data_IF_031530012334
#
_entry.id   IF_031530012334
#
_cell.length_a   1.000
_cell.length_b   1.000
_cell.length_c   1.000
_cell.angle_alpha   90.00
_cell.angle_beta   90.00
_cell.angle_gamma   90.00
#
_symmetry.space_group_name_H-M   'P 1'
#
loop_
_entity.id
_entity.type
_entity.pdbx_description
1 polymer ?
#
# COMPACT_ATOMS: atom_id res chain seq x y z
N UNK A 1 7.16 -8.09 19.41
CA UNK A 1 6.81 -9.00 20.31
C UNK A 1 5.62 -9.26 20.39
N UNK A 2 4.50 -9.76 19.41
CA UNK A 2 2.98 -9.85 19.48
C UNK A 2 2.86 -11.01 18.71
N UNK A 3 3.17 -12.18 19.24
CA UNK A 3 2.23 -13.53 18.29
C UNK A 3 1.08 -13.45 19.02
N UNK A 4 0.37 -13.28 17.97
CA UNK A 4 -1.24 -14.03 17.92
C UNK A 4 -1.19 -13.85 16.39
N UNK A 5 -2.11 -15.20 15.54
CA UNK A 5 -2.97 -16.60 16.22
C UNK A 5 -2.22 -17.95 15.60
N UNK A 6 -2.72 -18.33 16.06
CA UNK A 6 -2.10 -20.18 16.06
C UNK A 6 -2.30 -20.49 14.88
N UNK A 7 -1.18 -20.85 13.90
CA UNK A 7 -1.64 -21.75 12.57
C UNK A 7 -1.45 -23.24 13.30
N UNK A 8 -2.32 -24.10 13.33
CA UNK A 8 -2.36 -25.89 13.47
C UNK A 8 -1.40 -25.92 12.34
N UNK A 9 0.09 -26.49 12.38
CA UNK A 9 0.83 -26.23 11.98
C UNK A 9 0.49 -28.08 11.07
N UNK A 10 -0.24 -28.02 10.37
CA UNK A 10 -1.16 -29.69 10.02
C UNK A 10 -1.02 -29.23 9.02
N UNK A 11 -0.78 -30.32 7.84
CA UNK A 11 -0.91 -30.12 6.79
C UNK A 11 -2.02 -30.32 6.21
N UNK A 12 -2.44 -29.82 5.71
CA UNK A 12 -4.31 -30.20 5.42
C UNK A 12 -3.58 -31.41 3.48
N UNK A 13 -4.77 -32.28 3.85
CA UNK A 13 -4.54 -33.52 3.06
C UNK A 13 -5.35 -32.97 1.66
N UNK A 14 -6.04 -32.23 1.30
CA UNK A 14 -7.16 -31.34 0.39
C UNK A 14 -7.06 -30.08 0.31
N UNK A 15 -7.43 -29.74 -0.80
CA UNK A 15 -7.62 -27.99 -0.53
C UNK A 15 -9.12 -27.63 -0.30
N UNK A 16 -10.06 -28.69 0.11
CA UNK A 16 -11.28 -28.44 0.77
C UNK A 16 -11.16 -28.36 2.52
N UNK A 17 -9.91 -29.26 2.81
CA UNK A 17 -9.69 -29.08 4.01
C UNK A 17 -9.33 -27.96 4.42
N UNK A 18 -8.71 -26.91 3.58
CA UNK A 18 -7.47 -26.23 4.21
C UNK A 18 -8.68 -25.09 3.97
N UNK A 19 -9.98 -24.72 2.89
CA UNK A 19 -10.60 -23.71 2.95
C UNK A 19 -11.72 -24.42 4.43
N UNK A 20 -12.18 -25.09 4.19
CA UNK A 20 -12.93 -25.56 5.68
C UNK A 20 -12.27 -24.85 7.21
N UNK A 21 -10.60 -24.90 7.13
CA UNK A 21 -9.72 -24.37 8.21
C UNK A 21 -10.23 -22.82 8.31
N UNK A 22 -10.04 -22.03 6.76
CA UNK A 22 -9.73 -20.73 7.03
C UNK A 22 -11.63 -20.32 7.22
N UNK A 23 -12.56 -21.02 6.69
CA UNK A 23 -13.87 -20.60 6.59
C UNK A 23 -14.32 -21.10 8.50
N UNK A 24 -13.95 -22.00 9.40
CA UNK A 24 -14.69 -22.17 10.75
C UNK A 24 -15.23 -22.12 11.28
N UNK A 25 -16.32 -21.12 11.55
CA UNK A 25 -17.09 -21.09 12.18
C UNK A 25 -18.64 -19.66 11.20
N UNK A 26 -17.62 -19.35 10.23
CA UNK A 26 -18.58 -18.39 8.95
C UNK A 26 -17.37 -18.82 7.85
N UNK A 27 -18.83 -19.35 7.05
CA UNK A 27 -18.36 -19.17 5.50
C UNK A 27 -18.09 -18.35 4.60
N UNK A 28 -17.49 -17.89 4.10
CA UNK A 28 -16.55 -16.59 3.67
C UNK A 28 -15.60 -16.84 2.37
N UNK A 29 -15.60 -18.62 1.86
CA UNK A 29 -14.53 -18.90 0.83
C UNK A 29 -15.32 -20.28 0.47
N UNK A 30 -16.22 -19.67 -0.70
CA UNK A 30 -16.70 -21.12 -1.34
C UNK A 30 -15.34 -21.68 -2.43
N UNK A 31 -15.25 -23.27 -2.70
CA UNK A 31 -14.76 -24.06 -2.74
C UNK A 31 -15.23 -24.70 -3.94
N UNK A 32 -14.67 -24.47 -5.49
CA UNK A 32 -15.29 -25.59 -6.60
C UNK A 32 -14.14 -26.43 -6.76
N UNK A 33 -14.84 -27.83 -6.39
CA UNK A 33 -13.20 -28.93 -6.53
C UNK A 33 -13.35 -29.38 -7.73
N UNK A 34 -14.26 -28.87 -8.58
CA UNK A 34 -14.30 -29.13 -10.42
C UNK A 34 -13.42 -28.56 -11.09
N UNK A 35 -13.33 -27.23 -10.83
CA UNK A 35 -12.65 -25.89 -11.33
C UNK A 35 -11.05 -26.11 -10.55
N UNK A 36 -10.81 -26.47 -9.62
CA UNK A 36 -10.08 -25.87 -8.61
C UNK A 36 -9.56 -24.77 -8.14
N UNK A 37 -10.99 -23.59 -8.01
CA UNK A 37 -11.04 -22.39 -7.74
C UNK A 37 -11.67 -21.69 -6.33
N UNK A 38 -11.26 -21.21 -5.72
CA UNK A 38 -11.95 -20.02 -4.40
C UNK A 38 -12.93 -19.48 -4.77
N UNK A 39 -13.82 -19.00 -4.47
CA UNK A 39 -14.56 -17.34 -4.32
C UNK A 39 -14.47 -17.04 -3.15
N UNK A 40 -14.29 -15.69 -2.42
CA UNK A 40 -14.31 -15.28 -1.67
C UNK A 40 -15.67 -14.10 -2.02
N UNK A 41 -16.79 -14.27 -0.65
CA UNK A 41 -18.00 -14.30 -0.80
C UNK A 41 -18.63 -12.99 -1.22
N UNK A 42 -17.33 -12.08 -0.51
CA UNK A 42 -17.22 -10.67 0.71
C UNK A 42 -16.19 -10.49 0.49
N UNK A 43 -15.86 -8.79 0.23
CA UNK A 43 -14.67 -7.73 0.61
C UNK A 43 -14.80 -8.00 2.44
N UNK A 44 -15.86 -7.81 2.72
CA UNK A 44 -15.97 -7.65 4.28
C UNK A 44 -15.90 -8.60 4.54
N UNK A 45 -15.86 -9.65 4.74
CA UNK A 45 -15.23 -11.17 5.48
C UNK A 45 -13.95 -11.37 5.04
N UNK A 46 -13.48 -10.79 3.98
CA UNK A 46 -11.91 -10.93 3.70
C UNK A 46 -11.53 -9.91 4.39
N UNK A 47 -11.81 -8.64 4.82
CA UNK A 47 -11.26 -7.94 5.47
C UNK A 47 -11.46 -8.09 7.15
N UNK A 48 -12.35 -8.78 7.59
CA UNK A 48 -12.62 -9.50 8.80
C UNK A 48 -11.19 -11.11 8.93
N UNK A 49 -11.68 -11.05 8.24
CA UNK A 49 -10.47 -12.89 8.55
C UNK A 49 -8.81 -12.17 8.63
N UNK A 50 -8.79 -11.73 7.19
CA UNK A 50 -7.34 -11.68 6.73
C UNK A 50 -6.61 -10.16 6.98
N UNK A 51 -7.45 -9.29 7.02
CA UNK A 51 -6.90 -8.11 6.95
C UNK A 51 -7.73 -7.38 7.69
N UNK A 52 -7.94 -7.59 8.48
CA UNK A 52 -8.75 -6.52 10.37
C UNK A 52 -7.65 -5.42 10.50
N UNK A 53 -8.27 -4.17 10.30
CA UNK A 53 -7.64 -2.72 10.53
C UNK A 53 -6.78 -2.99 11.97
N UNK A 54 -5.43 -2.91 11.88
CA UNK A 54 -4.23 -2.33 13.06
C UNK A 54 -4.28 -1.10 13.26
N UNK A 55 -4.53 -0.23 12.46
CA UNK A 55 -3.91 0.94 13.31
C UNK A 55 -5.31 1.60 13.07
N UNK A 56 -5.05 3.06 14.29
CA UNK A 56 -5.97 3.73 14.33
C UNK A 56 -6.31 4.77 13.39
N UNK A 57 -7.63 5.98 13.21
CA UNK A 57 -7.58 6.66 12.09
C UNK A 57 -6.90 8.15 12.35
N UNK A 58 -6.08 8.23 10.86
CA UNK A 58 -5.09 9.07 11.07
C UNK A 58 -3.76 8.11 10.81
N UNK A 59 -3.81 6.57 10.12
CA UNK A 59 -3.28 5.68 10.34
C UNK A 59 -1.34 6.10 10.07
N UNK A 60 -1.52 7.12 9.29
CA UNK A 60 0.18 7.72 8.83
C UNK A 60 0.15 9.32 9.08
N UNK A 61 -0.78 9.36 9.22
CA UNK A 61 -0.33 11.42 10.00
C UNK A 61 -1.57 11.07 11.26
N UNK A 62 -1.09 10.50 12.35
CA UNK A 62 -2.23 10.29 13.42
C UNK A 62 -2.73 12.26 14.21
N UNK A 63 -3.50 12.17 15.40
CA UNK A 63 -3.81 13.25 15.80
C UNK A 63 -2.47 13.74 16.59
N UNK A 64 -1.34 12.72 16.88
CA UNK A 64 -0.41 12.91 17.76
C UNK A 64 0.87 13.60 17.09
N UNK A 65 0.67 13.02 15.88
CA UNK A 65 2.05 13.37 15.01
C UNK A 65 3.18 11.94 15.75
N UNK A 66 2.50 11.08 16.22
CA UNK A 66 3.27 9.99 16.47
C UNK A 66 4.06 8.64 15.48
N UNK A 67 3.53 8.88 14.37
CA UNK A 67 4.12 8.22 13.24
C UNK A 67 5.33 8.65 13.00
N UNK A 68 5.79 7.13 12.41
CA UNK A 68 7.21 7.82 11.40
C UNK A 68 7.01 8.76 10.10
N UNK A 69 5.95 8.50 9.44
CA UNK A 69 5.54 9.49 8.58
C UNK A 69 5.91 10.78 8.95
N UNK A 70 4.94 11.40 9.89
CA UNK A 70 5.12 12.68 10.76
C UNK A 70 6.82 12.64 10.76
N UNK A 71 7.66 11.87 11.22
CA UNK A 71 8.79 12.22 11.38
C UNK A 71 9.69 12.61 9.93
N UNK A 72 9.12 11.91 9.12
CA UNK A 72 9.75 11.88 7.99
C UNK A 72 9.16 13.21 7.10
N UNK A 73 7.99 13.96 7.30
CA UNK A 73 7.91 14.94 7.00
C UNK A 73 7.87 16.03 8.27
N UNK A 74 9.23 16.14 9.29
CA UNK A 74 9.82 16.94 9.68
C UNK A 74 10.23 18.14 8.83
N UNK A 75 10.97 18.97 9.29
CA UNK A 75 11.76 20.11 8.75
C UNK A 75 13.26 20.32 9.62
N UNK A 76 14.30 20.75 9.76
CA UNK A 76 15.40 21.22 10.13
C UNK A 76 14.92 21.54 11.63
N UNK A 77 13.75 22.27 11.69
CA UNK A 77 13.19 22.88 12.77
C UNK A 77 12.46 22.48 13.66
N UNK A 78 12.08 21.55 13.02
CA UNK A 78 10.73 20.34 13.76
C UNK A 78 10.90 18.67 13.20
N UNK A 79 11.07 18.43 14.72
CA UNK A 79 11.43 16.73 14.08
C UNK A 79 10.76 16.00 13.28
N UNK A 80 9.29 16.47 13.85
CA UNK A 80 7.96 15.65 13.02
C UNK A 80 6.89 16.65 12.96
N UNK A 81 5.75 16.73 11.79
CA UNK A 81 4.97 17.29 11.41
C UNK A 81 3.71 16.86 11.01
N UNK A 82 2.24 17.25 10.63
CA UNK A 82 1.34 17.02 9.97
C UNK A 82 1.81 17.48 8.44
N UNK A 83 0.90 16.54 7.83
CA UNK A 83 1.23 16.36 6.44
C UNK A 83 -0.02 15.83 5.50
N UNK A 84 -0.94 15.38 6.06
CA UNK A 84 -2.32 15.33 5.70
C UNK A 84 -3.19 16.22 5.50
N UNK A 85 -3.22 16.74 4.23
CA UNK A 85 -4.30 18.17 4.20
C UNK A 85 -5.57 17.49 4.09
N UNK A 86 -6.14 16.56 3.51
CA UNK A 86 -7.35 15.92 4.03
C UNK A 86 -7.94 15.56 4.99
N UNK A 87 -7.32 15.19 6.07
CA UNK A 87 -7.22 15.17 7.62
C UNK A 87 -7.36 16.52 7.75
N UNK A 88 -6.47 17.50 7.78
CA UNK A 88 -6.92 18.37 8.40
C UNK A 88 -7.97 19.14 7.46
N UNK A 89 -8.60 18.90 6.80
CA UNK A 89 -10.09 19.58 6.29
C UNK A 89 -11.41 19.22 6.45
N UNK A 90 -11.35 17.73 6.86
CA UNK A 90 -11.92 16.70 7.60
C UNK A 90 -12.24 17.30 8.99
N UNK A 91 -10.81 17.50 9.40
CA UNK A 91 -11.16 17.81 10.97
C UNK A 91 -11.63 19.70 11.36
N UNK A 92 -11.23 20.29 10.04
CA UNK A 92 -11.63 21.45 9.87
C UNK A 92 -13.70 21.92 9.90
N UNK A 93 -14.19 20.81 8.83
CA UNK A 93 -15.26 20.99 8.15
C UNK A 93 -15.88 20.56 8.94
N UNK A 94 -15.52 19.56 9.81
CA UNK A 94 -16.33 18.52 10.94
C UNK A 94 -16.49 18.60 12.62
N UNK A 95 -15.55 20.39 12.67
CA UNK A 95 -15.44 21.37 13.85
C UNK A 95 -16.48 21.12 15.08
N UNK A 96 -17.32 21.85 14.61
CA UNK A 96 -18.39 22.09 15.19
C UNK A 96 -19.41 20.69 15.36
N UNK A 97 -19.26 19.75 14.61
CA UNK A 97 -20.03 18.07 15.20
C UNK A 97 -19.20 17.65 16.06
N UNK A 98 -17.84 18.02 16.08
CA UNK A 98 -17.27 17.13 16.56
C UNK A 98 -16.83 17.65 18.04
N UNK A 99 -16.91 18.92 18.47
CA UNK A 99 -17.37 19.97 19.62
C UNK A 99 -18.00 19.37 20.40
N UNK A 100 -19.03 18.55 20.13
CA UNK A 100 -20.03 18.02 20.88
C UNK A 100 -19.52 16.97 21.52
N UNK A 101 -18.37 16.18 21.15
CA UNK A 101 -17.82 14.94 22.33
C UNK A 101 -17.28 15.27 23.10
N UNK A 102 -17.26 14.61 24.33
CA UNK A 102 -16.35 15.19 25.37
C UNK A 102 -15.38 15.32 25.91
N UNK A 103 -14.48 14.85 25.04
CA UNK A 103 -12.84 14.53 24.78
C UNK A 103 -12.46 15.37 23.49
N UNK A 104 -12.86 16.12 23.15
CA UNK A 104 -12.66 16.58 21.71
C UNK A 104 -11.42 17.74 22.15
N UNK A 105 -10.76 17.82 21.38
CA UNK A 105 -9.56 18.97 21.75
C UNK A 105 -9.46 19.78 20.16
N UNK A 106 -9.82 21.03 19.98
CA UNK A 106 -9.67 21.99 18.86
C UNK A 106 -8.01 22.35 18.41
N UNK A 107 -6.94 21.80 19.68
CA UNK A 107 -5.91 21.88 19.02
C UNK A 107 -5.44 21.02 18.10
N UNK A 108 -5.67 19.92 17.82
CA UNK A 108 -5.34 19.37 16.89
C UNK A 108 -6.22 19.60 15.77
N UNK A 109 -7.48 19.68 15.05
CA UNK A 109 -7.27 20.75 13.90
C UNK A 109 -6.51 22.11 13.63
N UNK A 110 -6.06 22.66 14.71
CA UNK A 110 -5.05 23.61 14.41
C UNK A 110 -3.67 23.40 14.30
N UNK A 111 -3.26 21.99 15.04
CA UNK A 111 -1.80 21.72 14.99
C UNK A 111 -1.68 21.21 13.64
N UNK A 112 -2.48 20.41 12.90
CA UNK A 112 -2.64 20.48 10.82
C UNK A 112 -2.52 21.57 10.50
N UNK A 113 -3.15 22.36 10.83
CA UNK A 113 -3.76 24.15 9.48
C UNK A 113 -1.98 24.71 9.76
N UNK A 114 -1.34 24.68 11.02
CA UNK A 114 0.02 25.32 11.46
C UNK A 114 0.73 24.21 10.74
N UNK A 115 0.90 22.95 10.56
CA UNK A 115 1.97 22.37 10.55
C UNK A 115 2.24 22.56 9.17
N UNK A 116 0.93 22.56 7.93
CA UNK A 116 0.61 22.62 6.57
C UNK A 116 1.46 23.64 6.13
N UNK A 117 1.73 24.56 6.86
CA UNK A 117 2.14 26.10 6.13
C UNK A 117 3.59 26.09 6.41
N UNK A 118 4.21 25.41 7.44
CA UNK A 118 5.68 25.36 7.49
C UNK A 118 6.29 25.23 6.40
N UNK A 119 7.84 25.45 6.07
CA UNK A 119 8.63 25.41 4.81
C UNK A 119 9.91 24.63 5.36
N UNK A 120 10.33 24.02 4.61
CA UNK A 120 12.07 23.32 5.19
C UNK A 120 12.60 24.98 4.68
N UNK A 121 14.09 24.17 5.07
CA UNK A 121 15.03 24.85 4.57
C UNK A 121 15.21 25.71 3.19
N UNK A 122 14.71 24.43 2.32
CA UNK A 122 14.85 25.14 1.00
C UNK A 122 13.36 26.01 0.74
N UNK A 123 12.48 26.54 1.47
CA UNK A 123 11.45 26.64 1.10
C UNK A 123 10.43 25.72 0.20
N UNK A 124 10.20 24.97 0.39
CA UNK A 124 9.45 23.75 -0.22
C UNK A 124 8.79 23.59 0.97
N UNK A 125 7.28 23.61 0.83
CA UNK A 125 6.03 23.13 0.92
C UNK A 125 5.87 22.26 1.81
N UNK A 126 5.22 21.35 2.83
CA UNK A 126 5.04 19.97 3.11
C UNK A 126 3.87 19.23 1.51
N UNK A 127 3.35 19.86 1.20
CA UNK A 127 2.73 19.84 0.04
C UNK A 127 3.39 19.45 -1.48
N UNK A 128 4.67 20.29 -1.83
CA UNK A 128 5.75 20.12 -2.47
C UNK A 128 6.37 18.11 -2.49
N UNK A 129 6.86 18.62 -0.94
CA UNK A 129 7.92 17.47 -0.23
C UNK A 129 6.87 16.00 -1.10
N UNK A 130 5.69 16.38 0.19
CA UNK A 130 4.68 14.93 -0.41
C UNK A 130 4.56 14.26 -1.79
N UNK A 131 4.18 15.32 -2.48
CA UNK A 131 4.41 15.28 -4.18
C UNK A 131 5.68 14.41 -4.61
N UNK A 132 6.71 14.83 -4.32
CA UNK A 132 7.82 14.16 -4.18
C UNK A 132 8.19 12.90 -3.88
N UNK A 133 7.44 12.33 -2.87
CA UNK A 133 7.90 11.14 -2.24
C UNK A 133 6.85 10.12 -2.86
N UNK A 134 5.74 10.74 -3.91
CA UNK A 134 4.59 9.66 -4.09
C UNK A 134 4.56 9.66 -5.41
N UNK A 135 4.64 8.44 -5.49
CA UNK A 135 5.00 7.92 -6.54
C UNK A 135 3.78 7.91 -7.83
N UNK A 136 2.10 8.09 -7.20
CA UNK A 136 0.96 8.26 -7.69
C UNK A 136 1.53 10.11 -8.81
N UNK A 137 2.07 10.68 -8.12
CA UNK A 137 1.82 12.25 -8.53
C UNK A 137 2.49 12.19 -10.05
N UNK A 138 3.54 11.17 -10.40
CA UNK A 138 4.37 11.02 -11.73
C UNK A 138 3.66 10.08 -12.45
N UNK A 139 2.73 9.27 -12.02
CA UNK A 139 2.16 8.37 -13.36
C UNK A 139 0.57 8.15 -13.22
N UNK A 140 -0.28 9.13 -12.69
CA UNK A 140 -1.75 9.39 -12.14
C UNK A 140 -1.85 10.20 -13.35
N UNK A 141 -3.13 10.95 -14.04
CA UNK A 141 -3.87 11.42 -14.81
C UNK A 141 -4.58 12.71 -13.42
N UNK A 142 -4.39 12.27 -12.48
CA UNK A 142 -4.80 12.99 -11.49
C UNK A 142 -4.40 14.20 -10.78
N UNK A 143 -2.85 14.11 -10.74
CA UNK A 143 -1.79 14.81 -10.41
C UNK A 143 -0.85 15.45 -11.54
N UNK A 144 -1.20 16.80 -11.57
CA UNK A 144 0.00 17.58 -12.51
C UNK A 144 1.67 17.40 -12.69
N UNK A 145 1.67 16.31 -12.05
CA UNK A 145 3.18 15.71 -11.88
C UNK A 145 2.90 14.98 -13.10
N UNK A 146 1.99 14.65 -13.67
CA UNK A 146 2.22 13.45 -14.96
C UNK A 146 2.65 13.67 -15.57
N UNK A 147 3.66 13.35 -16.43
CA UNK A 147 5.09 13.32 -17.61
C UNK A 147 6.34 14.28 -17.16
N UNK A 148 6.06 14.56 -15.76
CA UNK A 148 7.28 14.99 -15.23
C UNK A 148 8.22 14.57 -15.25
N UNK A 149 8.14 12.78 -15.13
CA UNK A 149 9.24 11.87 -15.21
C UNK A 149 8.95 10.83 -16.43
N UNK A 150 10.58 9.86 -16.55
CA UNK A 150 10.53 8.98 -17.40
C UNK A 150 10.12 7.75 -16.54
N UNK A 151 9.00 6.90 -16.23
CA UNK A 151 8.80 5.96 -15.72
C UNK A 151 9.56 4.86 -16.01
N UNK A 152 10.29 3.95 -15.35
CA UNK A 152 10.74 2.75 -15.54
C UNK A 152 9.81 2.00 -16.24
N UNK A 153 10.61 0.79 -17.57
CA UNK A 153 10.07 0.26 -18.47
C UNK A 153 9.53 -0.81 -18.00
N UNK A 154 10.30 -1.54 -16.22
CA UNK A 154 9.58 -2.56 -16.11
C UNK A 154 9.33 -3.03 -14.55
N UNK A 155 7.99 -3.22 -13.93
CA UNK A 155 7.71 -3.24 -12.64
C UNK A 155 7.27 -4.52 -12.19
N UNK A 156 8.34 -5.01 -11.36
CA UNK A 156 7.70 -6.33 -10.47
C UNK A 156 6.85 -5.72 -8.70
N UNK A 157 5.91 -5.60 -8.65
CA UNK A 157 5.19 -5.43 -7.18
C UNK A 157 4.66 -6.65 -6.73
N UNK A 158 5.32 -6.98 -5.65
CA UNK A 158 5.07 -8.42 -5.07
C UNK A 158 4.51 -7.88 -3.43
N UNK A 159 3.25 -8.00 -2.86
CA UNK A 159 2.51 -7.64 -1.07
C UNK A 159 1.90 -8.90 -1.13
N UNK A 160 2.42 -8.82 0.14
CA UNK A 160 1.07 -9.96 0.82
C UNK A 160 0.12 -9.52 0.73
N UNK A 161 -1.23 -10.71 0.55
CA UNK A 161 -2.54 -9.96 0.55
C UNK A 161 -3.19 -9.75 2.09
N UNK A 162 -2.23 -10.14 2.84
CA UNK A 162 -2.65 -10.47 4.36
C UNK A 162 -1.99 -8.87 5.06
N UNK A 163 -1.08 -8.43 4.65
CA UNK A 163 -0.59 -7.39 5.09
C UNK A 163 -1.66 -5.64 5.69
N UNK A 164 -1.19 -5.43 6.70
CA UNK A 164 -2.06 -4.57 7.09
C UNK A 164 -1.64 -2.87 7.65
N UNK A 165 -0.38 -2.99 7.45
CA UNK A 165 0.62 -2.35 7.50
C UNK A 165 -0.13 -0.88 6.56
N UNK A 166 -0.35 -1.26 5.38
CA UNK A 166 -1.66 -0.23 3.66
C UNK A 166 -2.35 -0.99 3.78
N UNK A 167 -3.30 0.00 3.14
CA UNK A 167 -4.49 -0.99 2.31
C UNK A 167 -4.19 -1.45 0.74
N UNK A 168 -4.78 -2.44 0.82
CA UNK A 168 -4.07 -2.93 -0.73
C UNK A 168 -4.67 -2.19 -1.94
N UNK A 169 -5.26 -1.11 -1.73
CA UNK A 169 -5.77 -0.14 -2.90
C UNK A 169 -4.42 0.42 -2.84
N UNK A 170 -3.36 0.67 -2.22
CA UNK A 170 -2.37 1.34 -2.48
C UNK A 170 -1.68 0.72 -2.90
N UNK A 171 -1.04 -0.62 -3.33
CA UNK A 171 -0.23 -1.27 -4.21
C UNK A 171 -1.11 -1.37 -5.66
N UNK A 172 -2.43 -1.87 -5.45
CA UNK A 172 -3.31 -2.17 -6.65
C UNK A 172 -3.83 -0.65 -7.42
N UNK A 173 -3.52 0.27 -7.00
CA UNK A 173 -4.21 1.72 -7.72
C UNK A 173 -2.69 1.81 -8.36
N UNK A 174 -1.33 1.69 -7.44
CA UNK A 174 -0.21 2.13 -8.28
C UNK A 174 0.09 1.02 -9.48
N UNK A 175 -0.22 -0.33 -9.46
CA UNK A 175 -0.17 -1.08 -10.26
C UNK A 175 -0.95 -0.74 -11.82
N UNK A 176 -2.53 -0.36 -11.33
CA UNK A 176 -3.53 -0.03 -12.44
C UNK A 176 -2.75 1.17 -12.89
N UNK A 177 -2.26 2.22 -12.61
CA UNK A 177 -1.72 3.54 -13.05
C UNK A 177 -0.53 3.29 -13.65
N UNK A 178 0.56 2.30 -13.21
CA UNK A 178 1.61 2.01 -14.50
C UNK A 178 1.19 1.07 -15.84
N UNK A 179 0.34 -0.04 -15.45
CA UNK A 179 -0.53 -0.43 -16.49
C UNK A 179 -0.85 0.86 -17.54
N UNK A 180 -1.51 1.60 -17.46
CA UNK A 180 -1.70 2.91 -18.67
C UNK A 180 -0.82 3.54 -19.38
N UNK A 181 0.58 3.27 -18.65
CA UNK A 181 1.58 4.12 -19.36
C UNK A 181 2.10 3.02 -20.56
N UNK A 182 1.55 4.37 -21.94
CA UNK A 182 2.65 3.62 -22.70
C UNK A 182 3.79 3.09 -23.07
N UNK A 183 4.65 3.79 -22.03
CA UNK A 183 6.09 3.45 -22.00
C UNK A 183 6.61 2.49 -21.17
N UNK A 184 5.75 2.00 -20.23
CA UNK A 184 5.73 1.21 -19.42
C UNK A 184 5.56 -0.27 -20.21
N UNK A 185 6.67 -1.15 -20.27
CA UNK A 185 6.28 -2.02 -21.31
C UNK A 185 5.78 -3.25 -20.53
N UNK A 186 6.10 -3.39 -19.28
CA UNK A 186 5.29 -4.57 -18.11
C UNK A 186 5.50 -4.34 -16.68
N UNK A 187 4.21 -4.80 -16.37
CA UNK A 187 3.76 -4.42 -14.83
C UNK A 187 3.42 -6.21 -14.70
N UNK A 188 4.37 -6.37 -13.50
CA UNK A 188 3.94 -7.96 -13.22
C UNK A 188 3.31 -7.48 -11.67
N UNK A 189 2.10 -7.95 -11.19
CA UNK A 189 1.43 -7.44 -9.75
C UNK A 189 0.75 -9.09 -9.29
N UNK A 190 1.47 -8.97 -7.94
CA UNK A 190 1.08 -10.10 -7.28
C UNK A 190 0.34 -9.99 -6.05
N UNK A 191 -0.69 -10.06 -5.49
CA UNK A 191 -0.96 -10.62 -4.37
C UNK A 191 -0.59 -11.56 -3.29
N UNK A 192 0.04 -11.73 -2.43
CA UNK A 192 0.30 -13.19 -1.92
C UNK A 192 -0.42 -13.61 -0.98
N UNK A 193 -1.20 -14.57 -1.11
CA UNK A 193 -2.07 -15.06 -0.14
C UNK A 193 -1.19 -15.65 0.78
N UNK A 194 -1.60 -15.79 2.03
CA UNK A 194 -0.94 -16.05 3.04
C UNK A 194 0.02 -15.41 3.65
N UNK A 195 0.29 -13.88 3.29
CA UNK A 195 1.44 -13.21 3.09
C UNK A 195 1.42 -12.41 3.87
N UNK A 196 1.88 -11.84 5.16
CA UNK A 196 1.66 -10.34 5.64
C UNK A 196 2.63 -9.37 5.21
N UNK A 197 2.87 -8.20 5.80
CA UNK A 197 4.06 -7.31 5.81
C UNK A 197 5.49 -8.17 5.67
N UNK A 198 6.34 -8.75 4.25
CA UNK A 198 7.26 -9.08 4.09
C UNK A 198 7.27 -9.26 2.68
N UNK A 199 8.68 -9.35 1.84
CA UNK A 199 9.34 -9.33 0.75
C UNK A 199 8.43 -10.88 0.02
N UNK A 200 7.16 -10.50 -0.32
CA UNK A 200 6.03 -11.55 -0.82
C UNK A 200 6.49 -12.02 -2.03
N UNK A 201 6.50 -13.59 -1.74
CA UNK A 201 6.64 -14.70 -2.90
C UNK A 201 5.70 -16.08 -2.81
N UNK A 202 5.12 -16.32 -3.91
CA UNK A 202 4.27 -17.37 -3.89
C UNK A 202 5.29 -18.66 -3.94
N UNK A 203 6.55 -18.74 -4.23
CA UNK A 203 7.50 -20.11 -4.26
C UNK A 203 9.06 -19.19 -4.37
N UNK A 204 9.42 -20.03 -3.51
CA UNK A 204 11.28 -19.65 -3.25
C UNK A 204 11.48 -18.44 -2.59
N UNK A 205 12.75 -18.53 -2.41
CA UNK A 205 13.29 -16.96 -1.95
C UNK A 205 12.83 -15.64 -2.88
N UNK A 206 12.60 -14.51 -2.05
CA UNK A 206 12.59 -13.40 -3.11
C UNK A 206 14.00 -12.95 -3.28
N UNK A 207 14.96 -13.34 -3.24
CA UNK A 207 16.11 -12.87 -3.71
C UNK A 207 16.29 -13.59 -4.87
N UNK A 208 16.21 -15.32 -5.01
CA UNK A 208 16.75 -15.78 -5.83
C UNK A 208 15.28 -15.23 -7.45
N UNK A 209 14.03 -15.10 -7.08
CA UNK A 209 13.07 -14.84 -7.56
C UNK A 209 13.29 -13.34 -8.69
N UNK A 210 13.69 -12.50 -7.93
CA UNK A 210 13.99 -11.12 -7.84
C UNK A 210 15.82 -10.92 -9.39
N UNK A 211 16.37 -11.95 -8.77
CA UNK A 211 17.47 -11.93 -9.03
C UNK A 211 16.81 -12.86 -10.74
N UNK A 212 16.61 -13.57 -10.80
CA UNK A 212 15.44 -14.19 -12.29
C UNK A 212 14.73 -13.33 -12.97
N UNK A 213 13.99 -12.43 -12.75
CA UNK A 213 13.21 -11.46 -13.40
C UNK A 213 14.44 -10.24 -13.85
N UNK A 214 15.24 -9.88 -12.92
CA UNK A 214 16.07 -8.97 -13.64
C UNK A 214 17.03 -9.62 -14.78
N UNK A 215 17.14 -10.93 -15.32
CA UNK A 215 18.03 -11.36 -16.14
C UNK A 215 17.08 -11.68 -16.96
N UNK A 216 16.00 -11.93 -16.80
CA UNK A 216 15.09 -11.79 -17.85
C UNK A 216 14.53 -10.58 -18.71
N UNK A 217 14.38 -8.98 -17.69
CA UNK A 217 14.22 -8.02 -18.75
C UNK A 217 16.20 -7.56 -19.17
N UNK A 218 16.82 -7.87 -18.91
CA UNK A 218 18.20 -8.20 -19.26
C UNK A 218 18.20 -8.59 -20.77
N UNK A 219 17.45 -9.86 -20.72
CA UNK A 219 17.35 -10.77 -21.95
C UNK A 219 16.35 -10.28 -22.77
N UNK A 220 15.18 -9.55 -22.49
CA UNK A 220 14.03 -8.89 -23.40
C UNK A 220 14.84 -7.53 -24.13
N UNK A 221 15.28 -7.09 -23.33
CA UNK A 221 16.45 -5.83 -23.91
C UNK A 221 17.50 -6.14 -25.21
N UNK A 222 18.61 -7.24 -24.92
CA UNK A 222 18.95 -7.57 -26.20
C UNK A 222 18.31 -8.20 -27.34
N UNK A 223 17.17 -8.56 -27.36
CA UNK A 223 16.62 -8.73 -28.71
C UNK A 223 16.54 -7.75 -29.51
N UNK A 224 16.31 -6.34 -28.31
CA UNK A 224 16.11 -5.28 -29.47
C UNK A 224 17.12 -4.97 -30.27
N UNK A 225 18.47 -4.95 -29.65
CA UNK A 225 19.66 -4.48 -30.14
C UNK A 225 19.89 -5.05 -31.26
N UNK A 226 19.22 -6.75 -31.56
CA UNK A 226 19.48 -7.33 -32.96
C UNK A 226 18.50 -7.21 -34.17
N UNK A 227 17.47 -6.65 -34.00
CA UNK A 227 16.53 -6.25 -34.90
C UNK A 227 16.84 -4.84 -35.70
N UNK A 228 17.49 -3.82 -35.13
CA UNK A 228 18.25 -2.42 -35.40
C UNK A 228 19.73 -2.78 -36.37
N UNK A 229 19.80 -4.05 -36.59
CA UNK A 229 20.93 -4.02 -37.22
C UNK A 229 21.45 -5.17 -38.44
N UNK A 230 19.88 -5.30 -39.00
CA UNK A 230 20.23 -6.04 -40.15
C UNK A 230 19.03 -5.78 -41.18
#
# INVERSE_FOLDING_TARGET
SSDVAGSSSGTFRTPQEYIDSLNGDEEWIIYNSSTNTAEITSIEAFVKHCKSPTKDVGAFDDLGRDQAENELFGTDEHDSLHFDSIMANVLKENADKYSEFSDYDSSKATSYANDLKKLDKFNNTIENRSNMYNPMYYVSPYYDGIGSSDPAKYWRINAGIEQTDTSFTVETNFALALMQISDVESVEFNEVWGQGHTQAERKGSYSAKFITWVNECMSDESNFFLDDFF
#
